data_IF_817056035036
#
_entry.id   IF_817056035036
#
_cell.length_a   1.000
_cell.length_b   1.000
_cell.length_c   1.000
_cell.angle_alpha   90.00
_cell.angle_beta   90.00
_cell.angle_gamma   90.00
#
_symmetry.space_group_name_H-M   'P 1'
#
loop_
_entity.id
_entity.type
_entity.pdbx_description
1 polymer ?
#
# COMPACT_ATOMS: atom_id res chain seq x y z
N UNK A 1 -4.97 -17.57 -4.03
CA UNK A 1 -4.59 -16.15 -3.12
C UNK A 1 -5.38 -14.96 -3.62
N UNK A 2 -5.42 -14.15 -2.64
CA UNK A 2 -5.61 -12.18 -3.30
C UNK A 2 -4.36 -11.59 -3.75
N UNK A 3 -4.20 -11.05 -4.55
CA UNK A 3 -2.91 -10.67 -4.64
C UNK A 3 -3.56 -8.90 -5.45
N UNK A 4 -2.37 -8.28 -4.77
CA UNK A 4 -1.83 -6.72 -4.88
C UNK A 4 -0.58 -6.17 -5.14
N UNK A 5 0.16 -5.00 -5.24
CA UNK A 5 1.39 -4.93 -6.07
C UNK A 5 0.97 -3.25 -5.01
N UNK A 6 1.66 -2.79 -4.16
CA UNK A 6 2.02 -1.41 -2.70
C UNK A 6 3.15 -1.30 -3.00
N UNK A 7 3.27 0.10 -2.80
CA UNK A 7 4.67 0.62 -1.60
C UNK A 7 4.25 1.07 -0.18
N UNK A 8 5.02 0.49 0.75
CA UNK A 8 4.67 0.45 1.90
C UNK A 8 5.03 2.14 2.25
N UNK A 9 4.76 2.47 3.31
CA UNK A 9 4.85 3.76 3.91
C UNK A 9 5.90 3.96 5.19
N UNK A 10 6.59 4.89 4.90
CA UNK A 10 8.03 4.79 6.14
C UNK A 10 7.23 5.48 7.60
N UNK A 11 7.37 4.79 8.37
CA UNK A 11 7.08 5.07 9.71
C UNK A 11 6.44 6.02 10.05
N UNK A 12 7.41 7.34 10.10
CA UNK A 12 6.93 8.73 10.07
C UNK A 12 5.69 8.79 9.17
N UNK A 13 5.48 9.06 8.22
CA UNK A 13 4.08 9.24 7.39
C UNK A 13 2.84 8.23 7.72
N UNK A 14 3.38 6.59 8.45
CA UNK A 14 2.41 5.90 9.11
C UNK A 14 1.64 6.16 9.87
N UNK A 15 2.62 7.24 11.12
CA UNK A 15 2.02 7.52 12.22
C UNK A 15 1.28 8.63 12.05
N UNK A 16 1.90 9.73 11.24
CA UNK A 16 1.21 10.88 10.93
C UNK A 16 -0.31 10.75 10.42
N UNK A 17 -0.34 10.15 9.53
CA UNK A 17 -1.80 9.24 8.90
C UNK A 17 -2.84 8.47 9.92
N UNK A 18 -1.81 7.74 10.66
CA UNK A 18 -2.82 7.23 11.74
C UNK A 18 -3.52 8.07 13.00
N UNK A 19 -2.81 9.37 12.99
CA UNK A 19 -2.87 10.11 14.17
C UNK A 19 -4.44 10.90 13.45
N UNK A 20 -4.41 11.05 12.11
CA UNK A 20 -5.67 11.65 11.60
C UNK A 20 -7.22 10.79 11.34
N UNK A 21 -6.72 9.17 11.72
CA UNK A 21 -7.85 8.27 11.38
C UNK A 21 -8.70 8.29 12.95
N UNK A 22 -9.45 9.47 12.88
CA UNK A 22 -9.91 9.96 14.47
C UNK A 22 -11.38 10.81 14.31
N UNK A 23 -12.10 10.54 14.84
CA UNK A 23 -13.43 11.77 14.90
C UNK A 23 -14.63 11.70 13.92
N UNK A 24 -14.79 10.62 12.96
CA UNK A 24 -16.19 10.13 12.01
C UNK A 24 -16.43 8.73 12.61
N UNK A 25 -18.07 9.36 12.89
CA UNK A 25 -18.85 8.07 13.69
C UNK A 25 -19.02 7.49 12.39
N UNK A 26 -19.36 5.53 12.85
CA UNK A 26 -19.66 5.15 11.63
C UNK A 26 -18.62 4.29 10.88
N UNK A 27 -17.34 4.62 10.84
CA UNK A 27 -16.05 4.37 10.30
C UNK A 27 -15.24 2.96 10.72
N UNK A 28 -14.46 2.03 10.63
CA UNK A 28 -13.83 1.31 10.98
C UNK A 28 -12.24 1.70 10.15
N UNK A 29 -11.65 2.36 11.14
CA UNK A 29 -10.19 3.00 10.57
C UNK A 29 -9.55 1.30 10.57
N UNK A 30 -8.25 0.96 9.55
CA UNK A 30 -7.35 0.27 9.10
C UNK A 30 -6.25 0.56 10.46
N UNK A 31 -5.98 -0.41 10.94
CA UNK A 31 -4.39 -0.50 11.59
C UNK A 31 -3.45 -0.08 10.46
N UNK A 32 -2.73 0.85 11.77
CA UNK A 32 -1.60 1.52 11.14
C UNK A 32 -0.63 0.30 10.00
N UNK A 33 -0.41 -0.53 10.71
CA UNK A 33 0.59 -1.78 9.81
C UNK A 33 -0.13 -2.22 8.68
N UNK A 34 -1.23 -1.97 8.01
CA UNK A 34 -2.16 -1.95 6.68
C UNK A 34 -2.22 -0.75 6.00
N UNK A 35 -1.86 0.61 6.47
CA UNK A 35 -1.75 1.40 5.49
C UNK A 35 -0.34 1.30 4.48
N UNK A 36 -0.26 1.44 3.41
CA UNK A 36 -0.40 1.32 1.96
C UNK A 36 -0.40 2.12 0.84
N UNK A 37 0.17 2.88 0.05
CA UNK A 37 -0.61 3.04 -1.11
C UNK A 37 -0.45 1.94 -2.68
N UNK A 38 -1.61 1.00 -2.36
CA UNK A 38 -1.80 0.53 -3.39
C UNK A 38 -1.58 0.89 -5.26
N UNK A 39 -0.52 0.17 -5.89
CA UNK A 39 -0.13 0.23 -6.98
C UNK A 39 -0.86 -0.28 -8.12
N UNK A 40 -1.22 -1.66 -7.79
CA UNK A 40 -1.99 -2.53 -8.82
C UNK A 40 -3.25 -3.84 -7.92
N UNK A 41 -4.15 -3.93 -8.38
CA UNK A 41 -5.33 -4.47 -7.91
C UNK A 41 -5.03 -5.84 -8.86
N UNK A 42 -4.84 -7.04 -8.39
CA UNK A 42 -4.65 -8.31 -9.19
C UNK A 42 -5.55 -9.14 -9.29
N UNK A 43 -6.17 -9.41 -7.77
CA UNK A 43 -7.42 -10.51 -7.50
C UNK A 43 -6.60 -11.70 -7.49
N UNK A 44 -7.81 -13.11 -7.32
CA UNK A 44 -7.09 -14.64 -7.24
C UNK A 44 -6.17 -14.75 -7.93
N UNK A 45 -5.09 -15.23 -7.53
CA UNK A 45 -4.09 -15.51 -8.56
C UNK A 45 -3.55 -17.06 -7.41
N UNK A 46 -2.88 -18.26 -8.63
CA UNK A 46 -2.49 -18.72 -8.28
C UNK A 46 -0.68 -19.13 -7.93
N UNK A 47 -0.23 -19.96 -7.39
CA UNK A 47 1.10 -20.00 -6.80
C UNK A 47 2.21 -19.05 -7.81
N UNK A 48 1.76 -20.14 -8.90
CA UNK A 48 2.70 -19.89 -10.40
C UNK A 48 2.73 -18.44 -10.79
N UNK A 49 1.51 -18.03 -10.67
CA UNK A 49 1.48 -16.18 -11.28
C UNK A 49 2.09 -15.23 -9.56
N UNK A 50 1.79 -15.58 -8.33
CA UNK A 50 2.26 -14.73 -7.60
C UNK A 50 4.25 -15.16 -7.57
N UNK A 51 4.72 -16.21 -8.34
CA UNK A 51 6.37 -16.11 -8.27
C UNK A 51 6.66 -15.31 -10.10
N UNK A 52 5.78 -15.47 -10.83
CA UNK A 52 5.97 -14.64 -11.97
C UNK A 52 6.10 -13.12 -11.31
N UNK A 53 5.13 -12.71 -10.96
CA UNK A 53 5.03 -10.96 -10.17
C UNK A 53 5.85 -11.05 -9.40
N UNK A 54 6.39 -11.62 -8.68
CA UNK A 54 8.12 -11.37 -7.63
C UNK A 54 9.01 -10.64 -8.85
N UNK A 55 8.89 -12.27 -9.71
CA UNK A 55 10.32 -12.27 -10.23
C UNK A 55 9.98 -11.08 -11.23
N UNK A 56 8.91 -10.66 -12.23
CA UNK A 56 8.81 -9.41 -12.76
C UNK A 56 9.13 -8.31 -11.93
N UNK A 57 8.65 -7.98 -10.71
CA UNK A 57 8.79 -6.61 -9.92
C UNK A 57 10.02 -6.52 -9.63
N UNK A 58 11.32 -7.97 -9.01
CA UNK A 58 12.28 -8.11 -9.05
C UNK A 58 13.26 -7.33 -10.01
N UNK A 59 12.91 -7.59 -11.17
CA UNK A 59 13.65 -6.97 -12.44
C UNK A 59 13.45 -4.90 -13.20
N UNK A 60 12.53 -4.71 -12.21
CA UNK A 60 12.60 -3.48 -12.06
C UNK A 60 13.39 -2.75 -11.40
N UNK A 61 13.69 -1.53 -12.81
CA UNK A 61 14.85 -0.96 -12.15
C UNK A 61 14.02 0.88 -11.94
N UNK A 62 14.04 1.23 -11.53
CA UNK A 62 13.65 2.75 -10.81
C UNK A 62 13.98 3.95 -10.59
N UNK A 63 14.15 5.40 -10.51
CA UNK A 63 14.88 6.32 -9.78
C UNK A 63 14.10 6.41 -8.79
N UNK A 64 13.84 6.70 -7.54
CA UNK A 64 13.03 7.29 -6.36
C UNK A 64 12.96 8.28 -6.54
N UNK A 65 11.80 8.89 -6.26
CA UNK A 65 11.10 10.28 -6.44
C UNK A 65 10.53 10.54 -5.11
N UNK A 66 10.10 11.94 -4.78
CA UNK A 66 9.53 12.24 -3.87
C UNK A 66 8.08 12.08 -3.76
N UNK A 67 7.48 11.97 -2.80
CA UNK A 67 5.81 11.66 -2.44
C UNK A 67 5.51 12.54 -1.64
N UNK A 68 4.74 13.03 -1.71
CA UNK A 68 4.12 14.05 -0.52
C UNK A 68 2.14 13.50 -0.68
N UNK A 69 1.81 13.41 1.16
CA UNK A 69 0.61 13.45 0.87
C UNK A 69 -0.15 14.78 1.02
N UNK A 70 -1.68 15.30 0.26
CA UNK A 70 -1.52 16.80 0.28
C UNK A 70 -3.43 16.15 0.38
N UNK A 71 -4.27 16.60 1.61
CA UNK A 71 -5.63 16.59 1.28
C UNK A 71 -5.82 15.52 2.34
N UNK A 72 -7.48 15.52 2.04
CA UNK A 72 -8.28 13.85 2.87
C UNK A 72 -9.83 14.53 2.05
N UNK A 73 -10.30 13.04 1.33
CA UNK A 73 -11.30 13.22 0.97
C UNK A 73 -12.15 11.67 0.71
#
# INVERSE_FOLDING_TARGET
MRLFVAVDLPEGVRRSVAGLCRGLAGVRWLPPDQLHLTLRFIGEAEDAVNTAIRSGLAAITLTPFPLSLQGMG
#
